data_IF_650793657098
#
_entry.id   IF_650793657098
#
_cell.length_a   1.000
_cell.length_b   1.000
_cell.length_c   1.000
_cell.angle_alpha   90.00
_cell.angle_beta   90.00
_cell.angle_gamma   90.00
#
_symmetry.space_group_name_H-M   'P 1'
#
loop_
_entity.id
_entity.type
_entity.pdbx_description
1 polymer ?
#
# COMPACT_ATOMS: atom_id res chain seq x y z
N UNK A 1 1.96 32.08 -13.99
CA UNK A 1 1.90 30.31 -14.23
C UNK A 1 1.23 30.58 -15.92
N UNK A 2 1.70 29.97 -16.39
CA UNK A 2 1.52 29.87 -18.48
C UNK A 2 0.59 29.33 -18.60
N UNK A 3 -0.31 29.88 -19.27
CA UNK A 3 -1.82 29.24 -19.44
C UNK A 3 -1.64 28.67 -20.63
N UNK A 4 -2.42 26.91 -20.64
CA UNK A 4 -2.22 26.25 -21.47
C UNK A 4 -3.14 26.51 -22.57
N UNK A 5 -2.46 27.40 -24.09
CA UNK A 5 -3.63 27.39 -25.17
C UNK A 5 -3.76 26.25 -26.19
N UNK A 6 -4.87 25.72 -25.70
CA UNK A 6 -5.19 24.14 -26.83
C UNK A 6 -5.34 25.17 -28.35
N UNK A 7 -5.16 24.97 -29.43
CA UNK A 7 -5.71 25.71 -30.93
C UNK A 7 -7.14 24.67 -31.35
N UNK A 8 -7.46 25.23 -32.33
CA UNK A 8 -8.77 23.90 -32.57
C UNK A 8 -8.01 23.65 -34.01
N UNK A 9 -8.69 22.27 -33.47
CA UNK A 9 -8.26 21.48 -34.51
C UNK A 9 -9.34 20.50 -35.67
N UNK A 10 -8.55 20.28 -36.81
CA UNK A 10 -9.74 20.46 -37.75
C UNK A 10 -9.59 18.73 -37.82
N UNK A 11 -8.88 17.74 -37.74
CA UNK A 11 -9.20 15.97 -37.33
C UNK A 11 -8.86 15.99 -35.69
N UNK A 12 -8.71 14.57 -35.85
CA UNK A 12 -8.91 13.96 -34.42
C UNK A 12 -7.28 13.52 -34.22
N UNK A 13 -6.52 13.34 -35.28
CA UNK A 13 -5.22 12.65 -35.85
C UNK A 13 -4.38 14.14 -35.36
N UNK A 14 -4.56 15.08 -35.62
CA UNK A 14 -3.65 16.41 -35.16
C UNK A 14 -4.07 17.05 -33.68
N UNK A 15 -5.11 16.37 -33.21
CA UNK A 15 -5.40 16.26 -31.90
C UNK A 15 -4.76 16.06 -31.00
N UNK A 16 -4.57 14.11 -31.18
CA UNK A 16 -3.95 12.94 -30.86
C UNK A 16 -2.34 13.79 -30.65
N UNK A 17 -1.44 13.83 -32.25
CA UNK A 17 -0.29 14.51 -32.09
C UNK A 17 0.20 15.80 -31.09
N UNK A 18 -1.34 16.65 -30.68
CA UNK A 18 -0.83 17.17 -29.65
C UNK A 18 -1.10 17.28 -28.19
N UNK A 19 -1.11 16.41 -28.14
CA UNK A 19 -1.44 15.57 -26.70
C UNK A 19 0.19 14.70 -26.36
N UNK A 20 -0.16 14.11 -27.25
CA UNK A 20 1.64 13.44 -27.55
C UNK A 20 3.03 13.97 -26.95
N UNK A 21 2.42 15.18 -27.87
CA UNK A 21 3.68 15.92 -27.30
C UNK A 21 3.77 17.24 -26.58
N UNK A 22 2.74 17.33 -26.05
CA UNK A 22 2.59 18.24 -25.20
C UNK A 22 3.04 17.97 -23.50
N UNK A 23 4.25 18.77 -23.20
CA UNK A 23 5.05 18.60 -21.83
C UNK A 23 4.37 19.39 -21.28
N UNK A 24 3.31 18.59 -20.08
CA UNK A 24 2.70 19.60 -19.10
C UNK A 24 3.16 19.61 -18.04
N UNK A 25 4.53 19.22 -17.78
CA UNK A 25 5.05 19.90 -16.23
C UNK A 25 4.57 21.59 -16.31
N UNK A 26 5.67 22.30 -17.37
CA UNK A 26 5.38 23.63 -16.70
C UNK A 26 4.15 24.32 -16.69
N UNK A 27 2.82 23.53 -17.06
CA UNK A 27 1.56 23.84 -16.57
C UNK A 27 0.91 23.63 -15.32
N UNK A 28 1.56 22.27 -14.61
CA UNK A 28 1.44 21.86 -13.31
C UNK A 28 2.15 23.22 -12.19
N UNK A 29 1.13 23.18 -11.28
CA UNK A 29 2.19 23.87 -10.36
C UNK A 29 2.54 22.89 -9.31
N UNK A 30 4.01 23.28 -9.01
CA UNK A 30 4.36 22.81 -8.21
C UNK A 30 4.41 23.37 -6.58
N UNK A 31 3.47 22.92 -6.01
CA UNK A 31 3.19 23.23 -4.70
C UNK A 31 4.17 22.61 -3.42
N UNK A 32 5.33 22.09 -3.96
CA UNK A 32 6.52 21.49 -3.30
C UNK A 32 5.85 20.41 -2.48
N UNK A 33 4.50 20.15 -2.46
CA UNK A 33 4.10 18.80 -1.49
C UNK A 33 4.35 17.27 -2.60
N UNK A 34 5.60 16.81 -2.11
CA UNK A 34 5.94 15.49 -2.58
C UNK A 34 4.33 14.37 -2.06
N UNK A 35 4.07 13.54 -2.63
CA UNK A 35 2.99 12.84 -2.35
C UNK A 35 4.16 12.06 -0.97
N UNK A 36 3.48 12.49 -0.05
CA UNK A 36 4.04 11.52 1.32
C UNK A 36 3.36 10.13 1.72
N UNK A 37 3.61 9.18 1.21
CA UNK A 37 3.17 8.15 1.59
C UNK A 37 3.51 8.20 3.17
N UNK A 38 2.12 8.45 4.11
CA UNK A 38 2.72 7.70 5.59
C UNK A 38 2.90 6.47 5.49
N UNK A 39 3.87 5.95 5.68
CA UNK A 39 4.11 4.31 6.10
C UNK A 39 3.61 4.46 7.76
N UNK A 40 2.88 4.00 8.17
CA UNK A 40 2.29 4.17 9.87
C UNK A 40 3.98 3.40 10.13
N UNK A 41 4.73 4.41 11.10
CA UNK A 41 5.92 4.12 11.41
C UNK A 41 6.30 2.69 12.48
N UNK A 42 5.41 1.92 12.89
CA UNK A 42 5.54 0.92 13.61
C UNK A 42 4.39 -0.46 12.88
N UNK A 43 4.69 -0.73 11.78
CA UNK A 43 4.79 -2.10 11.48
C UNK A 43 4.60 -3.28 11.61
N UNK A 44 5.02 -3.39 12.68
CA UNK A 44 5.23 -4.80 13.82
C UNK A 44 5.70 -4.81 15.27
N UNK A 45 5.37 -5.53 16.31
CA UNK A 45 5.37 -5.46 17.16
C UNK A 45 6.49 -6.33 17.45
N UNK A 46 7.59 -6.70 18.17
CA UNK A 46 8.56 -7.63 18.35
C UNK A 46 8.47 -8.05 19.58
N UNK A 47 8.35 -9.52 19.90
CA UNK A 47 7.51 -10.28 21.47
C UNK A 47 8.93 -11.72 21.81
N UNK A 48 9.35 -11.64 22.02
CA UNK A 48 10.22 -13.05 22.36
C UNK A 48 9.08 -14.63 22.62
N UNK A 49 9.36 -14.76 21.70
CA UNK A 49 8.61 -16.38 21.42
C UNK A 49 9.32 -17.54 22.06
N UNK A 50 8.95 -18.65 22.98
CA UNK A 50 9.74 -19.67 23.44
C UNK A 50 10.07 -20.69 22.42
N UNK A 51 11.74 -21.04 21.79
CA UNK A 51 11.97 -21.98 20.90
C UNK A 51 10.67 -22.94 20.42
N UNK A 52 10.51 -23.63 21.31
CA UNK A 52 9.87 -24.83 21.01
C UNK A 52 8.44 -24.45 20.82
N UNK A 53 7.79 -23.29 21.06
CA UNK A 53 6.74 -22.89 20.36
C UNK A 53 6.63 -22.10 18.95
N UNK A 54 8.00 -21.36 18.98
CA UNK A 54 8.26 -21.04 17.27
C UNK A 54 8.25 -21.76 16.50
N UNK A 55 9.47 -23.19 17.27
CA UNK A 55 9.12 -24.07 15.60
C UNK A 55 7.35 -24.74 15.68
N UNK A 56 7.06 -24.84 16.48
CA UNK A 56 5.74 -25.21 16.28
C UNK A 56 4.91 -24.30 15.25
N UNK A 57 4.43 -23.14 15.57
CA UNK A 57 4.31 -22.28 14.75
C UNK A 57 4.78 -22.15 13.20
N UNK A 58 6.21 -22.29 12.85
CA UNK A 58 6.47 -22.21 11.41
C UNK A 58 6.42 -24.03 11.41
N UNK A 59 6.24 -24.87 11.55
CA UNK A 59 5.71 -25.78 11.26
C UNK A 59 4.30 -25.95 10.35
N UNK A 60 3.27 -25.64 11.14
CA UNK A 60 1.81 -24.89 11.22
C UNK A 60 1.41 -24.19 9.91
N UNK A 61 2.56 -23.12 10.14
CA UNK A 61 2.17 -22.09 8.99
C UNK A 61 2.45 -22.63 7.04
N UNK A 62 3.13 -23.44 7.69
CA UNK A 62 4.04 -24.46 6.43
C UNK A 62 3.23 -25.15 5.95
N UNK A 63 2.22 -25.88 6.83
CA UNK A 63 1.17 -27.11 6.39
C UNK A 63 0.59 -26.11 6.00
N UNK A 64 -0.20 -25.43 6.48
CA UNK A 64 -1.07 -24.13 6.14
C UNK A 64 -0.58 -23.24 4.13
N UNK A 65 0.30 -23.48 4.38
CA UNK A 65 0.84 -22.55 2.93
C UNK A 65 0.48 -20.71 3.66
N UNK A 66 0.58 -20.94 4.97
CA UNK A 66 0.46 -19.02 4.86
C UNK A 66 1.72 -18.97 5.78
N UNK A 67 1.96 -17.65 5.68
CA UNK A 67 2.82 -16.89 6.51
C UNK A 67 3.06 -17.01 7.86
N UNK A 68 4.05 -17.16 8.59
CA UNK A 68 4.44 -17.14 10.12
C UNK A 68 2.99 -16.04 10.80
N UNK A 69 3.46 -14.64 10.13
CA UNK A 69 2.87 -13.15 10.72
C UNK A 69 1.08 -13.76 10.59
N UNK A 70 1.01 -14.05 8.91
CA UNK A 70 -0.24 -14.55 8.54
C UNK A 70 -1.08 -15.57 10.20
N UNK A 71 -0.44 -16.29 10.21
CA UNK A 71 -1.18 -17.48 11.37
C UNK A 71 -0.94 -17.25 13.08
N UNK A 72 -0.13 -16.57 13.60
CA UNK A 72 -0.18 -15.63 14.72
C UNK A 72 -1.33 -14.51 14.41
N UNK A 73 -0.91 -13.75 13.82
CA UNK A 73 -1.98 -12.63 14.09
C UNK A 73 -3.55 -13.25 13.50
N UNK A 74 -4.20 -13.95 13.37
CA UNK A 74 -5.33 -15.12 13.19
C UNK A 74 -5.31 -15.43 14.58
N UNK A 75 -4.42 -15.96 15.21
CA UNK A 75 -4.23 -17.01 16.46
C UNK A 75 -4.59 -16.12 17.15
N UNK A 76 -4.04 -14.25 17.51
CA UNK A 76 -3.98 -13.83 18.35
C UNK A 76 -5.70 -12.78 18.25
N UNK A 77 -5.70 -12.91 17.15
CA UNK A 77 -7.18 -11.91 16.70
C UNK A 77 -8.50 -12.92 17.85
N UNK A 78 -8.36 -14.46 17.13
CA UNK A 78 -9.45 -15.13 17.48
C UNK A 78 -9.19 -14.94 19.12
N UNK A 79 -8.05 -15.30 20.04
CA UNK A 79 -8.03 -15.59 21.04
C UNK A 79 -8.73 -13.93 21.85
N UNK A 80 -8.30 -13.25 21.23
CA UNK A 80 -8.90 -11.46 21.53
C UNK A 80 -10.31 -11.65 21.79
N UNK A 81 -10.67 -12.28 20.29
CA UNK A 81 -12.52 -12.09 20.43
C UNK A 81 -13.15 -13.11 21.64
N UNK A 82 -12.44 -14.68 21.56
CA UNK A 82 -12.95 -15.59 22.63
C UNK A 82 -12.94 -14.95 23.73
N UNK A 83 -12.20 -14.12 24.64
CA UNK A 83 -11.63 -13.44 25.45
C UNK A 83 -12.89 -12.21 25.78
N UNK A 84 -13.15 -11.65 24.67
CA UNK A 84 -14.03 -10.46 24.98
C UNK A 84 -15.31 -10.94 24.86
N UNK A 85 -16.11 -11.61 24.75
CA UNK A 85 -17.03 -12.37 24.96
C UNK A 85 -17.71 -13.24 26.18
N UNK A 86 -16.25 -13.07 26.96
CA UNK A 86 -16.77 -13.84 28.22
C UNK A 86 -16.55 -12.99 29.28
N UNK A 87 -16.32 -11.60 28.80
CA UNK A 87 -16.18 -9.86 29.92
C UNK A 87 -17.57 -9.29 30.02
#
# INVERSE_FOLDING_TARGET
MNKLEVPEFNTYEEEAAFWDNLDTAPFMEDDGEWFRFETPTKRAIRVAILPEVADELIQRARAQRVSIETLVNVLLIERLRESAVQS
#
